data_IF_932755158426
#
_entry.id   IF_932755158426
#
_cell.length_a   1.000
_cell.length_b   1.000
_cell.length_c   1.000
_cell.angle_alpha   90.00
_cell.angle_beta   90.00
_cell.angle_gamma   90.00
#
_symmetry.space_group_name_H-M   'P 1'
#
loop_
_entity.id
_entity.type
_entity.pdbx_description
1 polymer ?
#
# COMPACT_ATOMS: atom_id res chain seq x y z
N UNK A 1 18.08 17.23 -6.37
CA UNK A 1 17.76 15.74 -7.66
C UNK A 1 17.12 16.05 -8.11
N UNK A 2 16.97 15.75 -9.35
CA UNK A 2 16.59 16.69 -10.73
C UNK A 2 15.87 15.66 -11.50
N UNK A 3 14.17 15.62 -11.72
CA UNK A 3 13.75 14.20 -12.61
C UNK A 3 13.94 13.27 -12.54
N UNK A 4 14.32 13.50 -13.86
CA UNK A 4 15.41 12.40 -14.10
C UNK A 4 15.84 11.20 -13.76
N UNK A 5 17.10 11.75 -12.72
CA UNK A 5 17.48 11.01 -11.14
C UNK A 5 16.78 10.12 -10.97
N UNK A 6 15.67 10.94 -10.64
CA UNK A 6 14.51 10.21 -9.48
C UNK A 6 13.77 9.12 -10.43
N UNK A 7 13.15 9.28 -11.49
CA UNK A 7 13.03 8.20 -12.30
C UNK A 7 14.05 6.99 -12.99
N UNK A 8 14.93 7.15 -12.92
CA UNK A 8 16.33 6.04 -13.38
C UNK A 8 16.68 5.72 -11.96
N UNK A 9 16.88 5.94 -10.51
CA UNK A 9 16.83 5.35 -9.33
C UNK A 9 15.83 4.53 -9.07
N UNK A 10 14.37 5.31 -9.43
CA UNK A 10 13.39 4.02 -8.98
C UNK A 10 13.24 2.83 -10.13
N UNK A 11 13.50 3.40 -11.57
CA UNK A 11 13.51 2.00 -12.28
C UNK A 11 14.68 1.23 -12.09
N UNK A 12 16.08 1.67 -11.16
CA UNK A 12 17.08 0.61 -10.86
C UNK A 12 16.39 -0.37 -9.93
N UNK A 13 15.18 -0.05 -8.99
CA UNK A 13 15.33 -0.28 -7.66
C UNK A 13 14.11 -1.37 -8.03
N UNK A 14 13.19 -0.97 -9.31
CA UNK A 14 11.97 -1.94 -9.34
C UNK A 14 13.17 -3.12 -10.34
N UNK A 15 13.89 -2.96 -11.29
CA UNK A 15 14.50 -4.02 -11.43
C UNK A 15 15.39 -5.00 -11.15
N UNK A 16 15.51 -4.58 -9.80
CA UNK A 16 16.05 -5.04 -8.58
C UNK A 16 15.61 -5.76 -7.37
N UNK A 17 14.19 -5.35 -7.28
CA UNK A 17 13.70 -5.98 -6.98
C UNK A 17 13.01 -7.21 -7.80
N UNK A 18 12.49 -7.11 -9.02
CA UNK A 18 12.26 -8.54 -10.13
C UNK A 18 13.38 -9.63 -10.15
N UNK A 19 14.39 -8.91 -9.46
CA UNK A 19 15.60 -10.09 -9.69
C UNK A 19 15.66 -11.07 -8.52
N UNK A 20 15.57 -9.96 -7.36
CA UNK A 20 15.29 -10.61 -5.69
C UNK A 20 14.26 -11.47 -6.20
N UNK A 21 12.83 -11.91 -6.80
CA UNK A 21 12.13 -12.89 -6.22
C UNK A 21 11.96 -13.77 -7.39
N UNK A 22 11.85 -15.02 -7.33
CA UNK A 22 12.31 -15.84 -7.89
C UNK A 22 11.01 -16.05 -8.74
N UNK A 23 9.27 -15.85 -8.55
CA UNK A 23 8.37 -16.12 -8.90
C UNK A 23 7.78 -14.48 -9.54
N UNK A 24 8.19 -13.98 -10.24
CA UNK A 24 7.53 -12.42 -9.75
C UNK A 24 5.89 -12.50 -10.31
N UNK A 25 4.83 -12.06 -9.32
CA UNK A 25 3.66 -12.28 -9.80
C UNK A 25 2.73 -10.95 -10.40
N UNK A 26 2.26 -10.98 -11.83
CA UNK A 26 2.05 -9.95 -12.32
C UNK A 26 0.47 -9.21 -11.17
N UNK A 27 -0.36 -7.84 -11.19
CA UNK A 27 -1.33 -7.64 -10.64
C UNK A 27 -0.77 -7.20 -9.20
N UNK A 28 0.61 -7.23 -8.67
CA UNK A 28 0.71 -7.00 -7.53
C UNK A 28 2.35 -5.67 -7.37
N UNK A 29 2.48 -5.14 -6.27
CA UNK A 29 3.58 -3.82 -5.87
C UNK A 29 4.23 -3.96 -7.21
N UNK A 30 4.72 -4.93 -7.58
CA UNK A 30 5.49 -5.28 -8.50
C UNK A 30 5.29 -4.25 -9.69
N UNK A 31 3.86 -5.08 -9.80
CA UNK A 31 3.51 -4.32 -11.59
C UNK A 31 3.46 -3.13 -11.11
N UNK A 32 2.44 -2.61 -10.10
CA UNK A 32 2.68 -0.78 -9.95
C UNK A 32 3.72 -0.17 -10.33
N UNK A 33 4.63 -0.98 -9.46
CA UNK A 33 6.00 -0.06 -9.36
C UNK A 33 6.77 0.21 -10.81
N UNK A 34 6.84 -1.15 -11.41
CA UNK A 34 7.63 -1.23 -13.02
C UNK A 34 6.61 0.01 -13.66
N UNK A 35 5.33 0.00 -13.61
CA UNK A 35 4.39 0.49 -14.60
C UNK A 35 4.74 2.55 -14.61
N UNK A 36 4.78 2.28 -13.10
CA UNK A 36 5.13 3.97 -12.62
C UNK A 36 6.22 4.11 -12.85
N UNK A 37 7.52 3.13 -12.71
CA UNK A 37 9.08 3.88 -13.00
C UNK A 37 9.28 3.76 -14.44
N UNK A 38 8.37 3.13 -15.45
CA UNK A 38 8.97 2.72 -16.55
C UNK A 38 7.97 4.00 -17.55
N UNK A 39 6.46 4.63 -16.95
CA UNK A 39 6.20 5.70 -17.15
C UNK A 39 7.23 7.20 -16.98
N UNK A 40 7.80 7.47 -15.81
CA UNK A 40 8.49 8.44 -14.64
C UNK A 40 9.53 8.35 -16.25
N UNK A 41 10.37 6.99 -16.45
CA UNK A 41 11.83 7.32 -17.47
C UNK A 41 11.13 8.05 -19.13
N UNK A 42 9.93 7.26 -19.46
CA UNK A 42 9.67 7.89 -20.37
C UNK A 42 8.83 9.28 -20.45
N UNK A 43 8.63 9.87 -19.68
CA UNK A 43 7.93 11.29 -19.44
C UNK A 43 9.55 12.07 -19.57
N UNK A 44 10.59 11.54 -18.35
CA UNK A 44 11.71 12.41 -18.41
C UNK A 44 12.64 12.03 -19.72
N UNK A 45 12.11 11.05 -20.96
CA UNK A 45 13.07 10.89 -22.00
C UNK A 45 12.23 12.65 -23.40
N UNK A 46 10.99 12.58 -23.00
CA UNK A 46 10.38 13.35 -23.66
C UNK A 46 10.76 14.86 -23.20
N UNK A 47 10.54 15.19 -21.83
CA UNK A 47 10.64 16.22 -20.83
C UNK A 47 11.75 16.14 -20.73
N UNK A 48 12.84 16.54 -20.89
CA UNK A 48 14.33 16.27 -19.95
C UNK A 48 14.15 17.49 -18.38
N UNK A 49 13.69 18.54 -18.38
CA UNK A 49 13.70 20.19 -17.75
C UNK A 49 12.65 19.27 -16.79
N UNK A 50 12.09 18.13 -16.57
CA UNK A 50 11.05 18.51 -15.38
C UNK A 50 11.47 17.77 -14.17
N UNK A 51 11.21 18.69 -13.07
CA UNK A 51 11.31 18.11 -11.37
C UNK A 51 11.00 17.42 -11.51
N UNK A 52 11.71 16.68 -9.86
CA UNK A 52 11.31 16.21 -9.30
C UNK A 52 10.26 15.45 -8.70
N UNK A 53 9.47 16.85 -8.36
CA UNK A 53 8.46 17.19 -7.83
C UNK A 53 7.27 16.51 -8.80
N UNK A 54 7.42 17.29 -10.61
CA UNK A 54 6.54 17.02 -11.35
C UNK A 54 6.57 15.53 -11.43
N UNK A 55 8.04 14.79 -11.20
CA UNK A 55 8.01 13.44 -11.98
C UNK A 55 7.35 12.64 -11.11
N UNK A 56 7.52 12.99 -9.52
CA UNK A 56 6.51 12.39 -8.58
C UNK A 56 5.18 12.25 -9.13
N UNK A 57 4.74 13.09 -9.24
CA UNK A 57 3.38 13.44 -9.43
C UNK A 57 2.97 12.89 -10.78
N UNK A 58 4.07 12.74 -11.52
CA UNK A 58 3.76 11.74 -12.92
C UNK A 58 3.91 10.12 -12.28
N UNK A 59 4.47 9.73 -11.56
CA UNK A 59 4.27 8.19 -10.57
C UNK A 59 3.62 7.87 -10.18
N UNK A 60 2.56 8.86 -9.52
CA UNK A 60 1.86 8.42 -8.43
C UNK A 60 0.63 8.59 -9.44
N UNK A 61 0.26 9.30 -10.39
CA UNK A 61 -0.81 9.47 -11.44
C UNK A 61 -1.03 8.11 -11.73
N UNK A 62 0.42 7.38 -12.77
CA UNK A 62 0.05 6.45 -13.19
C UNK A 62 0.01 5.00 -12.32
N UNK A 63 0.93 5.15 -11.20
CA UNK A 63 0.93 3.93 -10.41
C UNK A 63 -0.64 3.91 -9.81
N UNK A 64 -1.80 4.91 -9.65
CA UNK A 64 -3.08 4.68 -9.24
C UNK A 64 -3.43 3.73 -10.53
N UNK A 65 -3.64 4.61 -11.59
CA UNK A 65 -4.07 3.45 -13.08
C UNK A 65 -3.54 2.04 -13.03
N UNK A 66 -2.32 1.71 -12.78
CA UNK A 66 -1.56 0.78 -12.37
C UNK A 66 -2.33 -0.48 -11.36
N UNK A 67 -2.66 0.48 -10.37
CA UNK A 67 -2.96 -0.52 -8.96
C UNK A 67 -4.52 -1.06 -9.37
N UNK A 68 -5.82 0.01 -9.87
CA UNK A 68 -6.95 -0.31 -10.48
C UNK A 68 -6.80 -1.95 -11.57
N UNK A 69 -5.59 -1.71 -12.58
CA UNK A 69 -5.90 -2.74 -13.28
C UNK A 69 -5.14 -4.39 -12.31
N UNK A 70 -4.55 -3.70 -11.42
CA UNK A 70 -4.12 -5.18 -10.31
C UNK A 70 -5.54 -6.37 -10.44
N UNK A 71 -6.68 -5.50 -10.22
CA UNK A 71 -7.68 -6.76 -9.92
C UNK A 71 -8.15 -7.22 -11.11
N UNK A 72 -7.60 -6.84 -12.65
CA UNK A 72 -7.66 -7.79 -13.72
C UNK A 72 -6.79 -9.28 -13.67
N UNK A 73 -5.54 -8.61 -13.10
CA UNK A 73 -4.39 -9.43 -14.06
C UNK A 73 -3.92 -10.39 -12.49
N UNK A 74 -4.45 -10.30 -11.15
CA UNK A 74 -4.68 -11.44 -10.54
C UNK A 74 -5.86 -12.08 -9.97
N UNK A 75 -6.18 -13.01 -10.31
CA UNK A 75 -7.32 -13.72 -10.11
C UNK A 75 -7.84 -13.82 -8.89
N UNK A 76 -6.83 -13.82 -7.86
CA UNK A 76 -7.24 -13.89 -6.42
C UNK A 76 -7.76 -12.09 -6.38
N UNK A 77 -7.68 -11.27 -6.62
CA UNK A 77 -7.83 -10.07 -6.41
C UNK A 77 -9.38 -9.60 -7.02
N UNK A 78 -9.51 -10.16 -8.16
CA UNK A 78 -10.41 -10.69 -8.88
C UNK A 78 -11.54 -10.88 -8.39
N UNK A 79 -11.70 -11.81 -8.08
CA UNK A 79 -12.21 -13.64 -6.90
C UNK A 79 -13.12 -12.16 -5.66
N UNK A 80 -12.16 -11.80 -5.33
CA UNK A 80 -12.42 -10.66 -3.90
C UNK A 80 -13.13 -9.34 -4.19
N UNK A 81 -12.87 -8.73 -5.21
CA UNK A 81 -13.05 -7.36 -5.81
C UNK A 81 -12.24 -6.20 -5.41
N UNK A 82 -11.04 -6.73 -4.95
CA UNK A 82 -9.95 -5.71 -4.11
C UNK A 82 -9.16 -5.42 -4.78
N UNK A 83 -8.30 -3.98 -4.39
CA UNK A 83 -7.08 -4.28 -5.40
C UNK A 83 -5.68 -4.23 -4.32
N UNK A 84 -4.47 -4.27 -5.15
CA UNK A 84 -3.37 -5.18 -4.43
C UNK A 84 -3.46 -3.73 -3.52
N UNK A 85 -2.88 -4.60 -2.26
CA UNK A 85 -2.46 -3.62 -0.94
C UNK A 85 -1.10 -3.05 -1.36
N UNK A 86 -0.37 -4.12 -1.30
CA UNK A 86 1.11 -3.76 -1.36
C UNK A 86 1.03 -2.58 -2.45
N UNK A 87 0.63 -2.53 -3.39
CA UNK A 87 0.34 -1.36 -4.58
C UNK A 87 -0.21 0.01 -3.98
N UNK A 88 -1.33 -0.32 -3.43
CA UNK A 88 -1.86 0.99 -2.72
C UNK A 88 -0.82 1.26 -1.68
N UNK A 89 0.12 0.56 -0.89
CA UNK A 89 0.55 1.01 0.13
C UNK A 89 2.32 1.85 -0.50
N UNK A 90 2.54 1.29 -1.81
CA UNK A 90 3.22 1.83 -2.67
C UNK A 90 3.24 3.60 -3.35
N UNK A 91 2.30 3.38 -3.68
CA UNK A 91 1.89 4.30 -4.00
C UNK A 91 1.32 5.84 -2.89
N UNK A 92 1.18 5.32 -1.64
CA UNK A 92 0.13 6.21 -0.43
C UNK A 92 2.06 6.88 -0.03
N UNK A 93 3.20 5.82 0.02
CA UNK A 93 4.59 6.70 0.50
C UNK A 93 4.99 7.50 -0.84
N UNK A 94 4.49 7.46 -2.13
CA UNK A 94 4.67 8.48 -3.05
C UNK A 94 4.08 9.46 -3.06
N UNK A 95 3.19 9.35 -2.34
CA UNK A 95 2.16 10.47 -2.29
C UNK A 95 2.30 11.56 -0.88
N UNK A 96 2.63 10.77 0.30
CA UNK A 96 3.62 11.21 1.61
C UNK A 96 4.77 11.99 0.81
N UNK A 97 5.46 11.70 0.06
CA UNK A 97 7.00 12.33 -0.27
C UNK A 97 6.28 13.85 -1.23
N UNK A 98 5.48 13.29 -1.76
CA UNK A 98 4.94 14.66 -2.78
C UNK A 98 4.32 15.77 -1.68
N UNK A 99 3.81 15.34 -0.74
CA UNK A 99 3.51 16.69 0.69
C UNK A 99 3.99 16.77 0.96
N UNK A 100 5.50 16.07 1.65
CA UNK A 100 6.69 16.77 2.15
C UNK A 100 7.78 17.51 1.75
N UNK A 101 7.54 17.33 -0.08
CA UNK A 101 8.33 18.29 -0.67
C UNK A 101 7.34 19.72 -1.19
N UNK A 102 6.19 19.63 -0.74
CA UNK A 102 4.96 20.65 -1.23
C UNK A 102 5.32 21.54 0.29
N UNK A 103 5.47 21.16 1.28
CA UNK A 103 5.58 21.24 2.58
C UNK A 103 4.23 21.28 3.10
N UNK A 104 3.38 20.26 2.72
CA UNK A 104 2.28 20.17 3.63
C UNK A 104 2.54 18.98 4.13
N UNK A 105 2.00 19.32 5.65
CA UNK A 105 2.39 18.40 6.76
C UNK A 105 0.47 17.86 7.04
N UNK A 106 0.02 16.75 6.34
CA UNK A 106 -0.85 16.32 7.32
C UNK A 106 -0.68 15.69 8.18
N UNK A 107 -0.95 16.56 9.55
CA UNK A 107 -1.39 15.95 10.84
C UNK A 107 -2.26 14.42 11.09
N UNK A 108 -1.38 13.53 11.13
CA UNK A 108 -2.35 12.08 11.35
C UNK A 108 -2.94 12.44 12.46
N UNK A 109 -4.52 12.17 12.23
CA UNK A 109 -5.34 12.56 13.17
C UNK A 109 -5.16 10.61 13.62
N UNK A 110 -4.46 10.46 14.74
CA UNK A 110 -4.14 9.52 15.67
C UNK A 110 -5.49 8.90 15.95
N UNK A 111 -6.52 8.07 15.32
CA UNK A 111 -7.52 7.89 16.21
C UNK A 111 -7.81 7.08 17.11
N UNK A 112 -7.69 8.08 18.21
CA UNK A 112 -8.13 8.43 19.70
C UNK A 112 -8.79 6.98 19.97
N UNK A 113 -7.65 5.97 20.59
CA UNK A 113 -8.92 4.61 20.80
C UNK A 113 -10.05 5.16 21.79
N UNK A 114 -10.68 4.57 22.55
CA UNK A 114 -11.74 4.77 23.55
C UNK A 114 -11.00 4.50 24.60
N UNK A 115 -11.02 4.86 25.56
CA UNK A 115 -10.40 4.51 26.61
C UNK A 115 -11.40 3.98 27.56
N UNK A 116 -11.10 3.00 27.39
CA UNK A 116 -12.24 1.81 28.50
C UNK A 116 -11.99 2.90 29.66
N UNK A 117 -13.04 3.30 30.03
CA UNK A 117 -12.87 3.95 31.41
C UNK A 117 -13.02 2.70 32.34
N UNK A 118 -12.25 2.07 33.24
CA UNK A 118 -12.11 1.21 33.94
C UNK A 118 -12.92 1.39 35.42
N UNK A 119 -14.03 1.26 35.66
CA UNK A 119 -15.17 1.36 36.52
C UNK A 119 -14.90 0.30 37.48
N UNK A 120 -14.32 0.55 38.43
CA UNK A 120 -14.09 -0.77 39.48
C UNK A 120 -15.11 -1.17 40.38
N UNK A 121 -16.37 -1.91 40.29
CA UNK A 121 -17.02 -2.39 40.77
C UNK A 121 -16.49 -3.59 41.95
N UNK A 122 -16.95 -3.17 42.63
CA UNK A 122 -16.56 -3.97 43.70
C UNK A 122 -16.84 -5.56 43.52
N UNK A 123 -16.41 -6.61 44.23
CA UNK A 123 -16.66 -7.58 44.54
C UNK A 123 -18.14 -8.36 45.23
N UNK A 124 -18.53 -9.61 44.76
CA UNK A 124 -18.71 -10.29 45.70
C UNK A 124 -19.27 -11.66 44.66
N UNK A 125 -19.06 -13.03 45.58
CA UNK A 125 -18.87 -14.27 44.21
C UNK A 125 -19.98 -15.05 44.80
N UNK A 126 -20.26 -15.80 43.98
CA UNK A 126 -20.99 -17.05 43.72
C UNK A 126 -21.08 -17.60 42.35
N UNK A 127 -20.71 -18.98 42.31
CA UNK A 127 -20.44 -20.13 41.75
C UNK A 127 -21.85 -20.93 41.73
N UNK A 128 -21.80 -22.03 40.91
CA UNK A 128 -22.01 -22.34 39.61
C UNK A 128 -23.54 -23.18 38.41
N UNK A 129 -23.29 -22.74 37.44
CA UNK A 129 -23.83 -23.99 36.58
C UNK A 129 -23.80 -24.07 35.05
N UNK A 130 -22.71 -24.91 34.67
CA UNK A 130 -23.14 -25.62 32.98
C UNK A 130 -24.26 -25.03 31.73
N UNK A 131 -23.40 -24.67 30.72
CA UNK A 131 -23.58 -25.51 29.61
C UNK A 131 -23.12 -24.43 28.33
N UNK A 132 -22.61 -25.40 27.57
CA UNK A 132 -22.08 -24.71 26.09
C UNK A 132 -23.29 -24.58 25.23
N UNK A 133 -23.70 -24.11 23.84
CA UNK A 133 -22.81 -24.42 23.10
C UNK A 133 -22.21 -23.48 22.10
N UNK A 134 -21.19 -23.90 21.77
CA UNK A 134 -20.09 -22.94 20.39
C UNK A 134 -20.93 -22.38 19.40
N UNK A 135 -20.40 -20.53 19.55
CA UNK A 135 -20.81 -20.05 18.38
C UNK A 135 -19.27 -20.01 17.40
N UNK A 136 -18.89 -20.17 16.22
CA UNK A 136 -18.01 -20.05 15.27
C UNK A 136 -17.47 -18.47 14.98
N UNK A 137 -16.39 -18.11 15.52
CA UNK A 137 -15.63 -16.89 15.07
C UNK A 137 -15.64 -16.87 13.83
N UNK A 138 -15.98 -16.01 13.54
CA UNK A 138 -15.31 -15.59 12.13
C UNK A 138 -14.14 -14.62 11.81
N UNK A 139 -13.34 -15.28 12.27
CA UNK A 139 -11.68 -15.11 12.13
C UNK A 139 -11.53 -14.27 10.56
N UNK A 140 -11.42 -13.25 10.60
CA UNK A 140 -11.16 -12.11 9.38
C UNK A 140 -9.66 -12.24 9.53
N UNK A 141 -9.11 -13.39 8.39
CA UNK A 141 -7.69 -13.42 8.09
C UNK A 141 -6.96 -12.76 7.01
N UNK A 142 -6.66 -12.14 7.56
CA UNK A 142 -5.27 -10.83 6.71
C UNK A 142 -4.88 -12.07 6.62
N UNK A 143 -4.79 -12.83 5.08
CA UNK A 143 -4.06 -13.66 4.58
C UNK A 143 -2.86 -12.93 3.83
N UNK A 144 -1.76 -12.56 4.95
CA UNK A 144 -0.09 -12.81 4.43
C UNK A 144 0.28 -13.81 3.67
N UNK A 145 0.02 -13.81 2.62
CA UNK A 145 1.39 -14.93 1.53
C UNK A 145 2.68 -15.00 2.17
N UNK A 146 2.78 -16.40 2.27
CA UNK A 146 4.55 -16.62 2.67
C UNK A 146 4.94 -16.57 0.81
N UNK A 147 5.86 -16.36 0.46
CA UNK A 147 6.83 -15.96 -0.01
C UNK A 147 7.02 -17.48 -0.55
#
# INVERSE_FOLDING_TARGET
>A
ADGRTLALALREGVDTAYKAVMKPAEGTILTVSRVAAQHAVELCQAEPTLTAEQVLAAIIEQGHTALEETVHQNPVLEKAGVVDAGGFGFITIFEGMLDALRGIHKERAVAAEPTKSTTRRSRSPTAPSSSHPARTRHEMLLVCAPF
#
